data_IF_128399219067
#
_entry.id   IF_128399219067
#
_cell.length_a   1.000
_cell.length_b   1.000
_cell.length_c   1.000
_cell.angle_alpha   90.00
_cell.angle_beta   90.00
_cell.angle_gamma   90.00
#
_symmetry.space_group_name_H-M   'P 1'
#
loop_
_entity.id
_entity.type
_entity.pdbx_description
1 polymer ?
#
# COMPACT_ATOMS: atom_id res chain seq x y z
N UNK A 1 43.35 17.37 -9.03
CA UNK A 1 41.95 17.60 -9.26
C UNK A 1 41.63 16.07 -8.65
N UNK A 2 42.09 15.07 -8.77
CA UNK A 2 41.20 13.65 -8.60
C UNK A 2 40.49 13.13 -6.87
N UNK A 3 40.80 14.35 -5.59
CA UNK A 3 40.37 14.59 -4.84
C UNK A 3 38.65 14.83 -4.10
N UNK A 4 38.47 15.63 -5.03
CA UNK A 4 37.00 15.99 -4.95
C UNK A 4 36.40 15.64 -6.08
N UNK A 5 36.74 15.11 -6.82
CA UNK A 5 36.02 14.16 -8.03
C UNK A 5 35.45 12.78 -7.31
N UNK A 6 36.50 12.40 -6.53
CA UNK A 6 35.84 10.60 -5.81
C UNK A 6 35.37 11.41 -4.99
N UNK A 7 35.18 12.47 -4.04
CA UNK A 7 34.43 12.68 -3.01
C UNK A 7 32.20 12.99 -3.92
N UNK A 8 32.83 13.59 -4.91
CA UNK A 8 31.47 13.90 -5.78
C UNK A 8 30.64 11.85 -6.75
N UNK A 9 31.59 11.37 -7.11
CA UNK A 9 31.38 10.29 -6.96
C UNK A 9 31.13 9.09 -5.89
N UNK A 10 31.60 9.58 -4.92
CA UNK A 10 30.42 8.52 -4.00
C UNK A 10 29.60 9.25 -3.36
N UNK A 11 29.60 10.20 -3.38
CA UNK A 11 27.56 10.91 -3.11
C UNK A 11 26.98 10.52 -3.77
N UNK A 12 26.88 10.91 -5.37
CA UNK A 12 26.14 10.22 -5.99
C UNK A 12 25.56 8.91 -5.96
N UNK A 13 26.66 8.01 -5.95
CA UNK A 13 26.65 6.49 -5.54
C UNK A 13 25.54 5.93 -4.34
N UNK A 14 26.36 6.81 -3.31
CA UNK A 14 25.17 6.55 -1.78
C UNK A 14 23.80 7.44 -2.39
N UNK A 15 23.65 8.24 -3.20
CA UNK A 15 22.11 8.95 -3.39
C UNK A 15 21.20 7.85 -3.79
N UNK A 16 21.80 7.60 -5.30
CA UNK A 16 21.62 6.28 -5.95
C UNK A 16 21.23 4.68 -5.22
N UNK A 17 22.18 4.77 -3.89
CA UNK A 17 21.74 3.27 -3.29
C UNK A 17 20.64 3.94 -2.74
N UNK A 18 20.38 4.75 -2.12
CA UNK A 18 19.59 5.29 -0.92
C UNK A 18 17.84 5.31 -1.90
N UNK A 19 17.94 5.65 -2.74
CA UNK A 19 16.78 5.93 -4.07
C UNK A 19 16.46 4.55 -4.38
N UNK A 20 17.25 3.32 -4.68
CA UNK A 20 17.25 1.99 -5.00
C UNK A 20 16.63 1.17 -4.15
N UNK A 21 17.29 1.43 -2.64
CA UNK A 21 16.88 0.73 -1.35
C UNK A 21 15.11 1.37 -0.86
N UNK A 22 15.25 2.74 -0.84
CA UNK A 22 13.73 3.32 -1.04
C UNK A 22 12.23 2.84 -1.89
N UNK A 23 12.79 2.48 -3.01
CA UNK A 23 12.09 2.05 -4.04
C UNK A 23 11.54 0.46 -3.26
N UNK A 24 13.02 0.04 -3.11
CA UNK A 24 12.86 -1.45 -2.97
C UNK A 24 11.48 -2.27 -1.57
N UNK A 25 11.95 -1.21 -0.50
CA UNK A 25 11.43 -1.55 0.42
C UNK A 25 10.13 -0.87 0.50
N UNK A 26 9.53 0.23 -0.16
CA UNK A 26 8.53 0.00 -0.27
C UNK A 26 7.83 -0.64 -1.59
N UNK A 27 8.24 -1.16 -2.57
CA UNK A 27 7.76 -2.29 -3.15
C UNK A 27 7.42 -3.54 -2.03
N UNK A 28 8.32 -3.65 -1.57
CA UNK A 28 8.11 -4.98 -0.47
C UNK A 28 6.98 -5.17 0.67
N UNK A 29 6.76 -3.62 1.01
CA UNK A 29 5.87 -2.96 2.06
C UNK A 29 4.54 -3.11 0.86
N UNK A 30 4.29 -2.46 -0.15
CA UNK A 30 3.33 -2.54 -0.67
C UNK A 30 2.82 -4.22 -1.56
N UNK A 31 3.56 -5.55 -1.33
CA UNK A 31 3.33 -6.50 -1.88
C UNK A 31 3.08 -7.21 -0.66
N UNK A 32 3.87 -7.32 0.76
CA UNK A 32 3.55 -7.66 1.84
C UNK A 32 1.64 -7.00 2.22
N UNK A 33 1.30 -5.70 1.85
CA UNK A 33 -0.32 -5.29 2.51
C UNK A 33 -0.84 -5.78 0.97
N UNK A 34 -0.42 -6.24 -0.48
CA UNK A 34 -1.52 -6.53 -1.34
C UNK A 34 -1.57 -8.15 -1.01
N UNK A 35 -0.56 -9.11 -0.57
CA UNK A 35 -0.77 -10.50 -0.45
C UNK A 35 -1.94 -10.49 1.08
N UNK A 36 -1.49 -9.77 1.74
CA UNK A 36 -2.40 -9.65 3.52
C UNK A 36 -3.74 -9.19 3.12
N UNK A 37 -4.17 -8.31 2.29
CA UNK A 37 -5.33 -7.96 1.68
C UNK A 37 -6.30 -8.87 0.99
N UNK A 38 -5.53 -9.83 0.02
CA UNK A 38 -5.61 -10.84 -1.28
C UNK A 38 -6.28 -11.72 0.04
N UNK A 39 -5.85 -12.12 1.22
CA UNK A 39 -6.52 -13.23 2.09
C UNK A 39 -7.71 -12.86 2.92
N UNK A 40 -7.46 -11.59 3.53
CA UNK A 40 -8.82 -11.05 3.92
C UNK A 40 -9.49 -11.13 2.70
N UNK A 41 -9.56 -10.69 1.81
CA UNK A 41 -10.47 -10.24 0.94
C UNK A 41 -11.52 -12.27 0.26
N UNK A 42 -10.51 -12.93 0.32
CA UNK A 42 -10.39 -14.46 -0.01
C UNK A 42 -11.33 -14.98 1.34
N UNK A 43 -10.84 -14.64 2.29
CA UNK A 43 -11.94 -15.00 3.53
C UNK A 43 -13.15 -14.58 3.51
N UNK A 44 -13.28 -12.95 3.60
CA UNK A 44 -14.80 -12.34 3.54
C UNK A 44 -15.54 -12.57 2.68
N UNK A 45 -15.07 -13.05 1.51
CA UNK A 45 -15.91 -13.37 0.26
C UNK A 45 -15.95 -14.86 0.90
N UNK A 46 -15.50 -15.92 1.14
CA UNK A 46 -16.11 -16.95 1.41
C UNK A 46 -16.67 -16.82 2.84
N UNK A 47 -16.72 -16.23 3.47
CA UNK A 47 -17.89 -16.07 4.61
C UNK A 47 -19.18 -15.28 4.14
N UNK A 48 -19.13 -14.83 3.13
CA UNK A 48 -20.75 -14.40 2.44
C UNK A 48 -21.80 -15.44 2.48
N UNK A 49 -21.27 -17.00 2.22
CA UNK A 49 -21.91 -17.93 2.73
C UNK A 49 -22.82 -18.71 3.94
N UNK A 50 -21.76 -18.10 4.78
CA UNK A 50 -21.22 -18.42 5.93
C UNK A 50 -21.61 -17.62 7.18
N UNK A 51 -22.52 -16.43 7.46
CA UNK A 51 -22.32 -14.94 8.23
C UNK A 51 -21.82 -15.36 9.35
N UNK A 52 -21.93 -16.25 10.22
CA UNK A 52 -21.64 -16.83 11.64
C UNK A 52 -19.87 -16.55 11.68
N UNK A 53 -19.95 -17.18 10.49
CA UNK A 53 -18.40 -17.64 10.63
C UNK A 53 -17.21 -16.12 10.15
N UNK A 54 -18.00 -15.45 9.30
CA UNK A 54 -17.53 -13.83 9.07
C UNK A 54 -17.22 -13.31 10.30
N UNK A 55 -18.27 -13.48 10.80
CA UNK A 55 -18.41 -12.12 12.33
C UNK A 55 -17.69 -13.13 13.34
N UNK A 56 -17.48 -13.99 13.34
CA UNK A 56 -16.45 -14.78 14.06
C UNK A 56 -15.10 -14.53 14.35
N UNK A 57 -15.12 -14.03 12.72
CA UNK A 57 -13.34 -13.66 12.15
C UNK A 57 -12.86 -12.16 12.07
N UNK A 58 -14.10 -11.42 12.66
CA UNK A 58 -13.67 -9.93 12.60
C UNK A 58 -13.67 -9.70 14.37
N UNK A 59 -14.40 -10.61 14.87
CA UNK A 59 -14.18 -10.53 16.62
C UNK A 59 -12.97 -11.27 17.32
N UNK A 60 -12.37 -10.65 18.15
CA UNK A 60 -10.75 -11.26 19.21
C UNK A 60 -11.14 -12.59 19.28
N UNK A 61 -9.88 -13.02 19.44
CA UNK A 61 -9.09 -12.48 19.29
C UNK A 61 -8.48 -12.43 17.98
N UNK A 62 -8.99 -12.78 16.59
CA UNK A 62 -8.63 -13.43 15.52
C UNK A 62 -8.31 -12.05 14.63
N UNK A 63 -9.96 -11.34 14.87
CA UNK A 63 -9.71 -10.07 14.27
C UNK A 63 -9.03 -8.82 14.63
N UNK A 64 -8.37 -9.07 16.10
CA UNK A 64 -7.37 -7.62 16.93
C UNK A 64 -6.11 -8.27 15.86
N UNK A 65 -5.72 -9.73 15.99
CA UNK A 65 -4.17 -9.88 15.59
C UNK A 65 -4.34 -9.19 13.72
N UNK A 66 -5.48 -9.88 13.34
CA UNK A 66 -5.61 -9.29 11.76
C UNK A 66 -5.43 -7.81 11.15
N UNK A 67 -6.16 -6.95 12.51
CA UNK A 67 -6.68 -5.38 12.05
C UNK A 67 -4.69 -4.91 12.33
N UNK A 68 -4.38 -5.75 13.49
CA UNK A 68 -3.16 -5.05 14.11
C UNK A 68 -2.59 -4.99 12.87
N UNK A 69 -2.02 -6.24 12.17
CA UNK A 69 -1.09 -6.38 11.35
C UNK A 69 -1.44 -5.67 9.75
N UNK A 70 -2.42 -5.40 9.84
CA UNK A 70 -3.12 -4.61 8.20
C UNK A 70 -2.63 -3.15 8.70
N UNK A 71 -2.87 -2.74 9.69
CA UNK A 71 -2.66 -1.18 10.31
C UNK A 71 -1.26 -0.76 10.54
N UNK A 72 -0.16 -1.38 10.91
CA UNK A 72 1.13 -1.69 11.08
C UNK A 72 1.78 -1.49 9.95
N UNK A 73 1.01 -1.87 8.54
CA UNK A 73 1.43 -2.07 7.66
C UNK A 73 1.12 -1.04 6.65
N UNK A 74 -0.12 -0.33 6.69
CA UNK A 74 -0.35 0.44 6.51
C UNK A 74 -0.06 2.10 7.17
N UNK A 75 -0.17 1.61 8.08
CA UNK A 75 1.10 2.83 8.73
C UNK A 75 2.47 3.08 8.20
N UNK A 76 2.83 2.08 7.92
CA UNK A 76 4.66 2.03 7.82
C UNK A 76 4.44 2.71 6.21
N UNK A 77 3.46 2.19 5.29
CA UNK A 77 3.62 2.65 3.84
C UNK A 77 3.32 3.84 3.81
N UNK A 78 1.83 4.24 4.62
CA UNK A 78 1.61 6.05 4.95
C UNK A 78 2.29 6.82 5.19
N UNK A 79 3.36 6.67 6.25
CA UNK A 79 3.69 7.51 6.85
C UNK A 79 5.69 7.67 7.07
N UNK A 80 6.06 6.79 6.19
CA UNK A 80 7.01 6.02 6.05
C UNK A 80 8.04 5.79 4.22
N UNK A 81 7.07 4.79 4.08
CA UNK A 81 7.78 4.03 3.04
C UNK A 81 7.56 5.07 1.70
N UNK A 82 6.23 5.42 1.54
CA UNK A 82 5.46 6.25 0.21
C UNK A 82 6.70 8.29 0.37
N UNK A 83 6.45 8.60 1.56
CA UNK A 83 6.93 9.83 1.69
C UNK A 83 8.68 10.02 1.63
N UNK A 84 9.34 8.90 2.26
CA UNK A 84 10.65 8.20 1.93
C UNK A 84 11.30 7.96 0.51
N UNK A 85 10.43 7.19 -0.27
CA UNK A 85 10.38 6.43 -1.42
C UNK A 85 10.14 7.66 -2.64
N UNK A 86 9.16 8.90 -2.39
CA UNK A 86 8.82 9.70 -3.03
C UNK A 86 10.03 11.07 -2.84
N UNK A 87 10.19 11.32 -1.76
CA UNK A 87 11.71 12.08 -1.42
C UNK A 87 12.91 11.86 -2.09
N UNK A 88 13.73 10.80 -1.91
CA UNK A 88 14.94 9.92 -3.05
C UNK A 88 14.43 9.98 -4.14
N UNK A 89 13.69 9.63 -4.52
CA UNK A 89 13.38 9.82 -6.05
C UNK A 89 13.13 10.61 -6.85
N UNK A 90 12.95 11.89 -5.99
CA UNK A 90 11.59 13.42 -6.47
C UNK A 90 12.98 13.72 -8.06
N UNK A 91 13.88 14.01 -8.20
CA UNK A 91 15.07 13.76 -9.07
C UNK A 91 15.14 12.97 -10.03
N UNK A 92 14.85 11.50 -10.30
CA UNK A 92 14.41 10.96 -11.19
C UNK A 92 12.77 10.85 -11.46
N UNK A 93 12.99 11.67 -13.08
CA UNK A 93 11.47 12.22 -13.54
C UNK A 93 10.33 10.66 -13.72
N UNK A 94 10.72 9.62 -14.19
CA UNK A 94 10.08 8.59 -14.31
C UNK A 94 9.90 7.71 -13.39
N UNK A 95 10.50 7.63 -11.98
CA UNK A 95 10.83 6.93 -10.88
C UNK A 95 9.28 7.86 -9.79
N UNK A 96 9.58 9.14 -10.35
CA UNK A 96 8.64 9.79 -9.66
C UNK A 96 7.44 9.83 -10.11
N UNK A 97 7.15 10.20 -11.52
CA UNK A 97 5.94 9.94 -12.29
C UNK A 97 5.16 8.72 -11.51
N UNK A 98 5.55 7.44 -11.50
CA UNK A 98 4.96 6.21 -10.92
C UNK A 98 4.82 5.72 -9.33
N UNK A 99 5.73 6.70 -8.74
CA UNK A 99 5.33 6.98 -7.43
C UNK A 99 4.33 7.98 -6.72
N UNK A 100 4.62 9.10 -7.48
CA UNK A 100 3.20 10.13 -7.81
C UNK A 100 2.17 9.72 -7.62
N UNK A 101 1.66 9.02 -9.03
CA UNK A 101 0.15 8.09 -8.91
C UNK A 101 0.21 6.87 -8.12
N UNK A 102 1.30 6.23 -7.65
CA UNK A 102 0.72 4.80 -7.13
C UNK A 102 0.16 5.52 -5.29
N UNK A 103 1.09 7.10 -5.05
CA UNK A 103 0.74 7.51 -3.59
C UNK A 103 -0.81 8.14 -3.77
N UNK A 104 -0.84 8.88 -4.86
CA UNK A 104 -2.26 9.86 -5.07
C UNK A 104 -3.36 8.43 -4.77
N UNK A 105 -3.14 7.23 -5.45
CA UNK A 105 -4.19 6.37 -5.34
C UNK A 105 -4.53 5.78 -3.99
N UNK A 106 -3.02 5.62 -3.37
CA UNK A 106 -2.89 4.90 -2.34
C UNK A 106 -4.47 6.02 -0.72
N UNK A 107 -3.92 7.03 -0.89
CA UNK A 107 -3.96 7.92 0.36
C UNK A 107 -5.83 8.36 -0.47
N UNK A 108 -5.61 8.45 -1.78
CA UNK A 108 -7.03 8.72 -2.48
C UNK A 108 -7.87 7.50 -1.66
N UNK A 109 -7.89 5.94 -1.70
CA UNK A 109 -8.57 5.38 -0.88
C UNK A 109 -8.09 5.18 0.66
N UNK A 110 -7.23 5.55 1.11
CA UNK A 110 -7.62 5.58 2.64
C UNK A 110 -8.13 6.86 2.90
N UNK A 111 -8.38 8.13 2.53
CA UNK A 111 -9.66 8.90 3.03
C UNK A 111 -10.76 8.52 2.42
N UNK A 112 -11.59 7.10 1.78
CA UNK A 112 -12.49 6.56 1.73
C UNK A 112 -12.73 5.64 2.87
N UNK A 113 -11.39 4.75 3.20
CA UNK A 113 -11.18 3.81 3.75
C UNK A 113 -11.63 4.54 5.74
N UNK A 114 -11.32 5.33 5.94
CA UNK A 114 -11.80 6.32 7.39
C UNK A 114 -13.12 6.93 7.31
N UNK A 115 -13.24 7.21 5.93
CA UNK A 115 -15.22 8.04 6.09
C UNK A 115 -16.25 6.69 5.46
N UNK A 116 -15.36 5.80 4.74
CA UNK A 116 -17.03 4.72 5.02
C UNK A 116 -16.34 3.52 5.16
N UNK A 117 -15.48 2.91 5.40
CA UNK A 117 -14.92 1.38 5.29
C UNK A 117 -14.66 1.07 7.38
N UNK A 118 -13.71 2.31 7.59
CA UNK A 118 -13.79 1.95 9.05
C UNK A 118 -14.79 1.93 10.06
N UNK A 119 -15.77 3.59 9.80
CA UNK A 119 -17.41 3.33 10.51
C UNK A 119 -18.01 1.62 10.17
N UNK A 120 -18.27 1.22 8.94
CA UNK A 120 -18.56 0.07 8.98
C UNK A 120 -18.48 -1.21 9.28
N UNK A 121 -17.03 -1.45 9.74
CA UNK A 121 -16.36 -2.22 10.68
C UNK A 121 -16.59 -2.04 11.84
N UNK A 122 -16.83 -0.66 12.25
CA UNK A 122 -17.38 -0.71 13.67
C UNK A 122 -18.60 -1.50 13.56
N UNK A 123 -19.94 -0.72 13.13
CA UNK A 123 -20.88 -1.52 13.53
C UNK A 123 -21.06 -2.60 13.37
N UNK A 124 -20.45 -3.84 12.53
CA UNK A 124 -20.28 -4.89 12.21
C UNK A 124 -19.92 -5.58 13.57
N UNK A 125 -18.50 -5.27 13.55
CA UNK A 125 -17.68 -5.22 14.93
C UNK A 125 -18.79 -5.35 16.59
N UNK A 126 -19.89 -4.84 16.18
CA UNK A 126 -20.52 -4.40 17.71
C UNK A 126 -21.71 -5.70 17.87
N UNK A 127 -22.20 -6.32 16.48
CA UNK A 127 -22.91 -7.19 16.25
C UNK A 127 -22.70 -8.60 17.12
N UNK A 128 -23.28 -9.24 17.66
CA UNK A 128 -22.93 -10.57 18.32
C UNK A 128 -22.36 -11.46 17.31
N UNK A 129 -21.21 -11.99 17.69
CA UNK A 129 -20.84 -13.18 16.70
C UNK A 129 -21.91 -14.64 15.76
N UNK A 130 -22.73 -14.66 16.86
CA UNK A 130 -24.02 -15.69 16.09
C UNK A 130 -24.81 -15.21 17.21
N UNK A 131 -25.17 -13.97 16.83
CA UNK A 131 -26.68 -13.39 16.44
C UNK A 131 -27.40 -13.47 15.42
N UNK A 132 -28.44 -13.26 15.51
CA UNK A 132 -29.80 -13.57 14.09
C UNK A 132 -29.03 -13.03 13.27
N UNK A 133 -28.45 -13.38 11.80
CA UNK A 133 -28.42 -12.82 10.69
C UNK A 133 -29.52 -12.42 9.99
N UNK A 134 -30.28 -11.04 10.07
CA UNK A 134 -31.35 -10.69 9.17
C UNK A 134 -30.69 -10.36 7.90
N UNK A 135 -31.71 -9.92 7.01
CA UNK A 135 -31.33 -9.77 5.56
C UNK A 135 -30.78 -8.06 5.71
N UNK A 136 -31.46 -7.36 6.71
CA UNK A 136 -30.80 -6.03 7.07
C UNK A 136 -29.36 -5.97 7.58
N UNK A 137 -28.54 -6.67 8.17
CA UNK A 137 -27.41 -6.90 8.54
C UNK A 137 -26.49 -7.81 7.23
N UNK A 138 -26.75 -8.69 6.44
CA UNK A 138 -25.91 -9.39 5.64
C UNK A 138 -26.11 -8.19 4.56
N UNK A 139 -26.76 -7.83 4.02
CA UNK A 139 -27.18 -7.16 2.68
C UNK A 139 -25.89 -5.89 2.68
N UNK A 140 -25.80 -4.83 3.87
CA UNK A 140 -25.02 -3.62 3.63
C UNK A 140 -23.83 -4.57 4.00
N UNK A 141 -23.67 -5.62 4.86
CA UNK A 141 -22.64 -6.44 5.06
C UNK A 141 -21.42 -6.87 3.36
N UNK A 142 -22.39 -7.59 2.92
CA UNK A 142 -22.16 -7.53 1.39
C UNK A 142 -21.98 -6.83 0.02
N UNK A 143 -22.68 -5.51 0.43
CA UNK A 143 -21.96 -4.49 -0.60
C UNK A 143 -20.47 -4.10 0.36
N UNK A 144 -20.34 -3.80 1.85
CA UNK A 144 -19.06 -3.46 1.59
C UNK A 144 -18.08 -4.24 1.50
N UNK A 145 -18.00 -5.31 1.88
CA UNK A 145 -17.06 -6.81 0.86
C UNK A 145 -16.89 -6.75 -0.89
N UNK A 146 -18.29 -6.33 -1.29
CA UNK A 146 -17.89 -6.08 -2.88
C UNK A 146 -17.01 -4.96 -2.95
N UNK A 147 -17.55 -3.83 -2.48
CA UNK A 147 -16.57 -2.64 -2.39
C UNK A 147 -15.03 -2.65 -1.84
N UNK A 148 -14.51 -3.75 -0.77
CA UNK A 148 -13.10 -4.04 -0.92
C UNK A 148 -12.92 -4.42 -1.74
N UNK A 149 -13.05 -5.09 -2.58
CA UNK A 149 -12.14 -5.94 -3.98
C UNK A 149 -12.02 -4.26 -4.78
N UNK A 150 -12.42 -3.68 -4.66
CA UNK A 150 -12.88 -2.32 -5.74
C UNK A 150 -11.75 -1.63 -5.13
N UNK A 151 -11.62 -1.23 -3.40
CA UNK A 151 -10.69 -0.65 -2.57
C UNK A 151 -8.98 -1.16 -2.83
N UNK A 152 -9.50 -2.71 -2.82
CA UNK A 152 -8.35 -3.76 -2.52
C UNK A 152 -7.43 -3.62 -4.03
N UNK A 153 -7.90 -3.72 -5.01
CA UNK A 153 -7.48 -3.04 -6.80
C UNK A 153 -6.75 -2.15 -6.72
N UNK A 154 -7.32 -0.71 -6.01
CA UNK A 154 -6.64 0.94 -5.91
C UNK A 154 -5.72 1.05 -5.37
N UNK A 155 -5.81 0.38 -3.61
CA UNK A 155 -5.21 0.87 -2.36
C UNK A 155 -3.73 0.03 -2.74
N UNK A 156 -4.31 -1.18 -2.62
CA UNK A 156 -2.92 -2.28 -2.76
C UNK A 156 -2.35 -2.82 -3.86
N UNK A 157 -3.61 -3.33 -5.06
CA UNK A 157 -2.31 -3.54 -6.43
C UNK A 157 -1.97 -2.68 -7.47
N UNK A 158 -2.36 -1.73 -7.63
CA UNK A 158 -2.04 -0.23 -8.15
C UNK A 158 -0.79 0.17 -8.30
N UNK A 159 -0.66 0.48 -6.48
CA UNK A 159 0.75 1.17 -6.06
C UNK A 159 1.90 0.05 -5.64
N UNK A 160 1.57 -1.38 -5.64
CA UNK A 160 2.27 -2.49 -5.60
C UNK A 160 2.91 -2.79 -7.48
N UNK A 161 2.21 -2.01 -8.14
CA UNK A 161 2.66 -2.68 -9.35
C UNK A 161 3.25 -1.51 -10.02
N UNK A 162 2.97 -0.26 -9.53
CA UNK A 162 3.55 0.77 -9.57
C UNK A 162 5.12 1.15 -8.96
N UNK A 163 4.98 1.01 -7.98
CA UNK A 163 6.48 0.59 -7.15
C UNK A 163 7.21 -0.46 -7.74
N UNK A 164 6.98 -1.55 -8.71
CA UNK A 164 7.29 -2.42 -9.18
C UNK A 164 7.93 -1.44 -10.40
N UNK A 165 7.16 -1.23 -10.97
CA UNK A 165 7.36 -0.33 -12.55
C UNK A 165 8.85 0.57 -11.75
N UNK A 166 8.06 1.47 -10.73
CA UNK A 166 9.45 2.12 -10.64
C UNK A 166 10.93 1.43 -10.18
N UNK A 167 10.74 0.41 -9.28
CA UNK A 167 12.44 -0.50 -9.46
C UNK A 167 12.83 -0.98 -10.32
N UNK A 168 12.60 -1.05 -11.80
CA UNK A 168 12.78 -1.22 -13.12
C UNK A 168 13.63 -0.12 -13.41
N UNK A 169 13.15 1.34 -13.18
CA UNK A 169 14.13 2.28 -13.66
C UNK A 169 15.14 2.22 -13.34
N UNK A 170 16.68 2.81 -13.58
CA UNK A 170 17.66 3.20 -13.40
C UNK A 170 18.06 4.49 -12.39
N UNK A 171 18.39 4.53 -11.24
CA UNK A 171 18.69 5.24 -10.49
C UNK A 171 19.73 6.55 -11.49
N UNK A 172 20.37 5.70 -12.55
CA UNK A 172 22.12 6.69 -12.71
C UNK A 172 21.39 7.58 -13.98
N UNK A 173 19.78 7.60 -14.71
CA UNK A 173 19.42 8.22 -15.87
C UNK A 173 19.37 9.31 -15.84
N UNK A 174 19.84 10.10 -14.61
CA UNK A 174 20.14 11.89 -14.66
C UNK A 174 21.89 12.09 -15.26
N UNK A 175 22.80 11.06 -16.39
CA UNK A 175 23.37 11.22 -16.58
C UNK A 175 23.92 11.65 -18.09
N UNK A 176 23.14 11.61 -18.88
CA UNK A 176 23.39 12.43 -20.19
C UNK A 176 23.67 14.27 -19.71
N UNK A 177 24.99 14.15 -19.25
CA UNK A 177 25.92 15.22 -19.40
C UNK A 177 25.97 15.98 -20.77
N UNK A 178 25.61 17.06 -21.11
CA UNK A 178 25.97 17.51 -22.39
C UNK A 178 27.58 17.26 -22.70
N UNK A 179 27.56 16.80 -24.12
CA UNK A 179 28.43 16.46 -24.52
C UNK A 179 29.33 18.00 -24.65
N UNK A 180 30.75 18.29 -24.25
CA UNK A 180 30.89 19.61 -24.50
C UNK A 180 30.75 19.98 -26.22
N UNK A 181 30.11 20.93 -26.75
CA UNK A 181 30.34 21.49 -28.13
C UNK A 181 31.61 21.50 -28.21
N UNK A 182 32.70 20.84 -29.34
CA UNK A 182 34.18 21.18 -29.42
C UNK A 182 33.94 22.20 -30.56
#
# INVERSE_FOLDING_TARGET
>A
MGFIARRLARSESRRAALANASVFLATLGAGLMAGGSLLQQMLLSAGLGAPSTTFTMIHPPFGDSFNLFIITLNSLMEWLLMPVALFLNWHIPKRRTFIVIAASAFYAMRVWTYVYFVPNIFEFGALPPDGPFSAEIVEPFRIWVNLSWLRFAIQDILPYLLFLLAAFVPASASGNFRKPIG
#
